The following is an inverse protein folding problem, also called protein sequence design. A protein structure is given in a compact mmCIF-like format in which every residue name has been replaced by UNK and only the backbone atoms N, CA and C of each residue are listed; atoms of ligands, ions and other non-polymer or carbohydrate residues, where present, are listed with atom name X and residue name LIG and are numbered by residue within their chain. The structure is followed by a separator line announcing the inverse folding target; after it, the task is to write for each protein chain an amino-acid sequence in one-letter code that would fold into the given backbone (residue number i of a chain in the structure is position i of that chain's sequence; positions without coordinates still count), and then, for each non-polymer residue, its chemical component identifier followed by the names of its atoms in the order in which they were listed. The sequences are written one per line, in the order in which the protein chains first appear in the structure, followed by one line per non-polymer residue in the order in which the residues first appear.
data_IF_991288627766
#
_entry.id   IF_991288627766
#
_cell.length_a   1.000
_cell.length_b   1.000
_cell.length_c   1.000
_cell.angle_alpha   90.00
_cell.angle_beta   90.00
_cell.angle_gamma   90.00
#
_symmetry.space_group_name_H-M   'P 1'
#
loop_
_entity.id
_entity.type
_entity.pdbx_description
1 polymer ?
#
# COMPACT_ATOMS: atom_id res chain seq x y z
N UNK A 1 -7.64 -16.74 0.86
CA UNK A 1 -7.98 -15.87 -0.22
C UNK A 1 -8.71 -15.32 -0.91
N UNK A 2 -8.14 -14.18 -1.70
CA UNK A 2 -9.03 -13.40 -1.84
C UNK A 2 -8.96 -12.75 -3.38
N UNK A 3 -9.59 -12.25 -4.30
CA UNK A 3 -10.02 -11.88 -5.63
C UNK A 3 -10.43 -10.52 -6.11
N UNK A 4 -9.95 -10.27 -7.11
CA UNK A 4 -10.88 -9.20 -7.89
C UNK A 4 -11.05 -9.79 -9.44
N UNK A 5 -12.02 -8.99 -9.96
CA UNK A 5 -12.63 -9.44 -11.05
C UNK A 5 -11.64 -8.24 -12.29
N UNK A 6 -11.39 -8.62 -13.47
CA UNK A 6 -11.07 -7.75 -14.45
C UNK A 6 -11.58 -8.06 -16.03
N UNK A 7 -12.21 -7.41 -16.43
CA UNK A 7 -13.05 -7.56 -17.38
C UNK A 7 -13.86 -9.18 -17.38
N UNK A 8 -14.69 -8.74 -16.29
CA UNK A 8 -15.48 -10.17 -15.64
C UNK A 8 -14.48 -11.32 -15.06
N UNK A 9 -13.15 -11.58 -15.26
CA UNK A 9 -11.78 -12.80 -15.03
C UNK A 9 -11.55 -12.66 -13.85
N UNK A 10 -11.77 -13.72 -12.72
CA UNK A 10 -11.66 -13.52 -11.47
C UNK A 10 -9.89 -13.55 -11.52
N UNK A 11 -9.34 -13.07 -10.78
CA UNK A 11 -7.57 -13.22 -10.71
C UNK A 11 -7.84 -13.14 -9.12
N UNK A 12 -7.16 -14.36 -8.70
CA UNK A 12 -7.26 -14.62 -7.03
C UNK A 12 -5.61 -14.26 -6.41
N UNK A 13 -5.93 -14.01 -5.09
CA UNK A 13 -4.49 -14.14 -4.26
C UNK A 13 -4.54 -14.97 -3.18
N UNK A 14 -3.52 -15.91 -3.60
CA UNK A 14 -3.76 -17.20 -2.39
C UNK A 14 -2.72 -16.58 -1.61
N UNK A 15 -2.98 -16.90 -0.16
CA UNK A 15 -2.20 -16.38 1.14
C UNK A 15 -1.31 -17.16 1.59
N UNK A 16 -0.81 -18.29 0.88
CA UNK A 16 -0.12 -19.64 1.23
C UNK A 16 0.19 -20.13 0.12
N UNK A 17 1.19 -21.66 -0.30
CA UNK A 17 1.67 -22.00 -0.64
C UNK A 17 0.56 -23.34 -0.83
N UNK A 18 -0.41 -23.39 0.44
CA UNK A 18 -1.21 -24.51 0.64
C UNK A 18 -2.40 -24.12 -0.30
N UNK A 19 -3.35 -23.35 -0.32
CA UNK A 19 -3.93 -22.54 -0.98
C UNK A 19 -4.31 -22.40 -1.93
N UNK A 20 -2.82 -22.55 -2.61
CA UNK A 20 -2.23 -22.22 -3.86
C UNK A 20 -2.40 -24.04 -4.67
N UNK A 21 -1.87 -24.80 -3.99
CA UNK A 21 -1.54 -26.06 -4.35
C UNK A 21 -3.19 -27.02 -3.92
N UNK A 22 -3.97 -26.37 -3.46
CA UNK A 22 -4.92 -27.00 -3.29
C UNK A 22 -6.41 -26.19 -4.33
N UNK A 23 -6.04 -25.27 -4.88
CA UNK A 23 -6.06 -24.67 -6.61
C UNK A 23 -5.99 -25.41 -7.91
N UNK A 24 -6.85 -25.14 -8.33
CA UNK A 24 -6.51 -25.45 -9.91
C UNK A 24 -5.59 -24.63 -10.78
N UNK A 25 -4.81 -24.37 -10.18
CA UNK A 25 -3.48 -23.82 -10.51
C UNK A 25 -2.10 -24.78 -9.83
N UNK A 26 -2.38 -25.95 -9.30
CA UNK A 26 -1.78 -26.61 -8.57
C UNK A 26 -0.21 -27.57 -9.24
N UNK A 27 -0.95 -27.50 -10.24
CA UNK A 27 0.36 -28.00 -11.86
C UNK A 27 1.31 -26.44 -12.03
N UNK A 28 1.32 -25.67 -11.80
CA UNK A 28 1.57 -23.91 -12.16
C UNK A 28 3.06 -24.06 -10.60
N UNK A 29 4.06 -23.75 -11.44
CA UNK A 29 5.31 -23.62 -10.62
C UNK A 29 5.50 -22.29 -10.21
N UNK A 30 5.82 -21.83 -8.97
CA UNK A 30 5.96 -20.52 -8.29
C UNK A 30 7.23 -19.86 -8.63
N UNK A 31 7.33 -18.70 -8.93
CA UNK A 31 8.56 -18.16 -9.06
C UNK A 31 8.72 -17.28 -7.70
N UNK A 32 9.61 -17.38 -7.35
CA UNK A 32 10.03 -17.04 -5.94
C UNK A 32 10.62 -15.91 -6.40
N UNK A 33 11.43 -15.51 -7.00
CA UNK A 33 11.65 -13.71 -7.39
C UNK A 33 10.54 -12.93 -8.38
N UNK A 34 9.66 -12.30 -7.76
CA UNK A 34 8.48 -11.95 -8.85
C UNK A 34 9.59 -11.04 -9.71
N UNK A 35 10.44 -10.09 -9.60
CA UNK A 35 11.35 -9.48 -10.29
C UNK A 35 11.82 -9.82 -11.93
N UNK A 36 12.17 -11.46 -11.78
CA UNK A 36 12.37 -11.87 -12.77
C UNK A 36 11.27 -12.75 -13.69
N UNK A 37 10.21 -12.92 -13.04
CA UNK A 37 8.47 -13.60 -13.80
C UNK A 37 8.65 -13.14 -14.84
N UNK A 38 8.03 -13.62 -15.74
CA UNK A 38 7.42 -13.08 -16.93
C UNK A 38 5.79 -13.02 -16.93
N UNK A 39 5.06 -12.72 -18.10
CA UNK A 39 3.58 -12.57 -17.58
C UNK A 39 3.02 -14.08 -17.63
N UNK A 40 1.64 -14.08 -17.34
CA UNK A 40 1.29 -15.13 -16.49
C UNK A 40 1.95 -16.15 -15.43
N UNK A 41 3.33 -15.86 -15.04
CA UNK A 41 4.05 -16.96 -13.99
C UNK A 41 3.04 -16.18 -12.78
N UNK A 42 3.13 -17.66 -11.98
CA UNK A 42 2.43 -17.08 -10.80
C UNK A 42 3.81 -17.36 -9.44
N UNK A 43 3.45 -16.29 -9.24
CA UNK A 43 4.98 -15.70 -8.03
C UNK A 43 4.89 -15.49 -6.37
N UNK A 44 5.65 -15.46 -5.48
CA UNK A 44 5.88 -15.14 -4.47
C UNK A 44 6.26 -13.90 -4.26
N UNK A 45 5.21 -13.07 -3.33
CA UNK A 45 4.94 -11.82 -2.98
C UNK A 45 6.11 -11.52 -1.94
N UNK A 46 6.74 -10.31 -2.38
CA UNK A 46 7.38 -9.32 -0.93
C UNK A 46 6.35 -9.98 0.57
N UNK A 47 5.02 -10.05 1.00
CA UNK A 47 4.33 -10.19 1.70
C UNK A 47 3.90 -11.89 2.49
N UNK A 48 4.80 -12.74 0.88
CA UNK A 48 4.32 -14.06 1.00
C UNK A 48 3.12 -14.88 0.86
N UNK A 49 2.97 -13.94 -0.05
CA UNK A 49 1.32 -14.20 -0.93
C UNK A 49 1.43 -14.70 -2.15
N UNK A 50 0.23 -15.35 -2.87
CA UNK A 50 1.21 -15.92 -3.97
C UNK A 50 0.04 -15.43 -5.20
N UNK A 51 0.54 -14.43 -6.15
CA UNK A 51 -0.12 -13.60 -6.74
C UNK A 51 0.39 -13.89 -8.45
N UNK A 52 -0.61 -14.12 -9.24
CA UNK A 52 -0.03 -14.18 -11.20
C UNK A 52 0.36 -12.54 -11.52
N UNK A 53 1.66 -12.89 -12.38
CA UNK A 53 1.99 -11.61 -13.03
C UNK A 53 1.25 -11.01 -14.38
N UNK A 54 0.05 -10.35 -14.54
CA UNK A 54 -0.63 -10.65 -15.09
C UNK A 54 -0.14 -9.44 -17.12
N UNK A 55 1.18 -8.57 -16.41
CA UNK A 55 1.51 -8.13 -17.45
C UNK A 55 2.95 -7.48 -16.93
N UNK A 56 4.18 -8.00 -17.98
CA UNK A 56 5.39 -7.16 -17.99
C UNK A 56 5.81 -6.46 -18.93
N UNK A 57 6.24 -5.19 -18.91
CA UNK A 57 6.43 -3.94 -20.06
C UNK A 57 7.41 -3.59 -19.43
N UNK A 58 8.13 -2.77 -20.51
CA UNK A 58 9.44 -1.73 -20.37
C UNK A 58 8.42 -0.30 -20.31
N UNK A 59 9.09 0.26 -19.08
CA UNK A 59 9.25 1.73 -18.84
C UNK A 59 9.41 2.82 -19.73
N UNK A 60 8.54 3.56 -20.30
CA UNK A 60 8.43 4.26 -21.35
C UNK A 60 8.96 5.57 -20.99
N UNK A 61 9.44 6.04 -19.69
CA UNK A 61 9.32 7.36 -19.27
C UNK A 61 10.38 7.57 -18.30
N UNK A 62 11.46 8.38 -18.28
CA UNK A 62 12.53 8.44 -17.57
C UNK A 62 12.77 9.27 -16.52
N UNK A 63 11.47 9.79 -15.90
CA UNK A 63 10.69 10.26 -14.63
C UNK A 63 11.63 9.46 -13.53
N UNK A 64 11.96 8.09 -13.47
CA UNK A 64 12.47 7.71 -12.29
C UNK A 64 13.58 7.55 -12.19
N UNK A 65 14.42 8.65 -12.42
CA UNK A 65 16.22 8.32 -12.70
C UNK A 65 16.52 9.17 -11.08
N UNK A 66 15.95 9.24 -10.69
CA UNK A 66 15.92 10.39 -9.10
C UNK A 66 15.96 9.37 -8.05
N UNK A 67 14.66 8.23 -8.35
CA UNK A 67 14.85 7.50 -7.01
C UNK A 67 14.84 5.45 -7.35
N UNK A 68 15.02 5.44 -8.46
CA UNK A 68 15.46 4.00 -9.30
C UNK A 68 16.38 4.33 -10.65
N UNK A 69 17.48 4.39 -10.41
CA UNK A 69 18.25 4.74 -11.35
C UNK A 69 18.29 3.04 -11.90
N UNK A 70 18.00 2.99 -13.75
CA UNK A 70 18.02 1.54 -14.05
C UNK A 70 17.12 0.99 -14.17
N UNK A 71 15.83 1.67 -13.29
CA UNK A 71 14.58 0.67 -13.67
C UNK A 71 14.27 0.43 -15.02
N UNK A 72 14.10 -0.21 -15.76
CA UNK A 72 14.39 -0.77 -17.22
C UNK A 72 12.11 -1.32 -17.41
N UNK A 73 11.53 -2.14 -16.22
CA UNK A 73 10.78 -2.94 -16.22
C UNK A 73 9.86 -3.13 -14.97
N UNK A 74 8.48 -3.02 -15.24
CA UNK A 74 7.04 -3.33 -14.37
C UNK A 74 6.71 -4.61 -14.65
N UNK A 75 6.14 -5.16 -13.60
CA UNK A 75 5.37 -6.27 -13.36
C UNK A 75 3.45 -5.71 -12.69
N UNK A 76 2.28 -5.73 -13.54
CA UNK A 76 1.46 -5.72 -13.36
C UNK A 76 0.55 -6.97 -12.97
N UNK A 77 0.28 -6.26 -11.58
CA UNK A 77 -0.80 -8.15 -10.82
C UNK A 77 -2.40 -7.07 -10.95
N UNK A 78 -2.95 -7.86 -10.29
CA UNK A 78 -4.64 -8.14 -9.75
C UNK A 78 -4.63 -6.75 -9.24
N UNK A 79 -3.89 -6.40 -8.19
CA UNK A 79 -3.57 -5.62 -6.77
C UNK A 79 -2.92 -4.39 -7.28
N UNK A 80 -1.70 -4.08 -8.38
CA UNK A 80 -1.43 -3.05 -8.06
C UNK A 80 0.07 -3.55 -9.47
N UNK A 81 0.91 -2.28 -9.83
CA UNK A 81 1.72 -2.23 -11.04
C UNK A 81 3.11 -2.25 -9.84
N UNK A 82 3.83 -3.15 -10.08
CA UNK A 82 5.10 -3.02 -9.38
C UNK A 82 6.88 -2.67 -9.91
N UNK A 83 7.59 -1.48 -9.72
CA UNK A 83 8.97 -2.01 -10.55
C UNK A 83 9.81 -2.93 -9.76
N UNK A 84 10.50 -3.69 -11.18
CA UNK A 84 11.26 -4.50 -11.53
C UNK A 84 12.27 -3.86 -10.81
N UNK A 85 12.43 -4.01 -9.53
CA UNK A 85 13.85 -2.86 -8.59
C UNK A 85 13.99 -3.92 -7.19
N UNK A 86 15.42 -3.66 -6.81
CA UNK A 86 15.29 -4.34 -5.19
C UNK A 86 14.61 -3.96 -4.05
N UNK A 87 14.65 -2.24 -4.42
CA UNK A 87 14.19 -1.61 -3.12
C UNK A 87 12.34 -1.46 -3.18
N UNK A 88 11.91 -1.68 -4.25
CA UNK A 88 10.31 -2.16 -4.43
C UNK A 88 10.31 -3.49 -3.86
N UNK A 89 8.83 -3.32 -3.06
CA UNK A 89 7.90 -4.49 -2.42
C UNK A 89 7.28 -4.98 -2.63
N UNK A 90 6.29 -6.13 -2.99
CA UNK A 90 5.47 -6.59 -3.38
C UNK A 90 4.51 -6.33 -2.36
N UNK A 91 3.20 -5.50 -2.32
CA UNK A 91 2.48 -5.80 -1.47
C UNK A 91 1.42 -6.37 -2.17
N UNK A 92 0.74 -7.24 -1.54
CA UNK A 92 -0.80 -7.93 -2.52
C UNK A 92 -1.87 -7.65 -1.58
N UNK A 93 -1.79 -6.51 -0.78
CA UNK A 93 -2.90 -6.09 0.20
C UNK A 93 -4.09 -5.03 -0.97
N UNK A 94 -5.16 -5.43 -0.55
CA UNK A 94 -5.97 -4.49 -1.78
C UNK A 94 -6.19 -3.29 -1.36
N UNK A 95 -6.28 -3.29 0.27
CA UNK A 95 -6.49 -1.59 0.93
C UNK A 95 -4.94 -0.81 0.51
N UNK A 96 -3.67 -1.21 0.55
CA UNK A 96 -2.67 -1.01 0.31
C UNK A 96 -2.66 0.10 -0.84
N UNK A 97 -3.44 -0.26 -1.93
CA UNK A 97 -3.04 0.04 -3.26
C UNK A 97 -4.85 0.47 -3.93
N UNK A 98 -5.04 1.69 -3.55
CA UNK A 98 -6.06 2.35 -4.04
C UNK A 98 -6.19 2.55 -5.38
N UNK A 99 -5.19 2.79 -6.26
CA UNK A 99 -4.89 3.01 -7.63
C UNK A 99 -4.16 1.81 -7.98
N UNK A 100 -4.68 0.65 -8.71
CA UNK A 100 -3.35 -0.29 -9.02
C UNK A 100 -2.97 -0.09 -10.05
N UNK A 101 -2.93 1.01 -11.29
CA UNK A 101 -2.41 1.26 -12.05
C UNK A 101 -1.52 2.19 -12.11
N UNK A 102 -0.92 2.29 -11.20
CA UNK A 102 -0.06 3.85 -11.01
C UNK A 102 1.36 3.26 -10.12
N UNK A 103 1.94 3.60 -10.36
CA UNK A 103 3.32 3.21 -9.74
C UNK A 103 3.81 4.36 -8.36
N UNK A 104 3.54 5.17 -8.00
CA UNK A 104 3.65 5.51 -7.23
C UNK A 104 3.19 5.17 -6.03
N UNK A 105 2.27 4.53 -5.93
CA UNK A 105 1.68 3.67 -4.40
C UNK A 105 1.53 2.60 -4.40
N UNK A 106 2.76 1.73 -5.22
CA UNK A 106 3.25 0.48 -5.13
C UNK A 106 4.33 0.25 -3.95
N UNK A 107 5.02 1.46 -3.74
CA UNK A 107 6.13 0.99 -2.63
C UNK A 107 5.11 0.94 -1.02
N UNK A 108 5.31 -0.09 -0.59
CA UNK A 108 5.02 0.10 0.78
C UNK A 108 5.97 0.85 1.62
N UNK A 109 6.96 1.15 1.61
CA UNK A 109 7.70 2.56 2.20
C UNK A 109 6.90 3.19 2.92
N UNK A 110 5.89 3.57 1.81
CA UNK A 110 5.46 4.91 1.88
C UNK A 110 3.97 4.21 2.74
N UNK A 111 3.27 3.16 2.63
CA UNK A 111 2.53 2.37 3.55
C UNK A 111 2.68 2.03 4.49
N UNK A 112 3.62 1.41 4.65
CA UNK A 112 4.99 1.28 6.06
C UNK A 112 5.30 2.23 6.93
N UNK A 113 5.36 3.64 6.46
CA UNK A 113 5.90 5.43 6.53
C UNK A 113 4.54 5.43 7.13
N UNK A 114 3.45 5.62 7.04
CA UNK A 114 1.90 5.84 6.67
C UNK A 114 1.44 5.11 8.06
N UNK A 115 1.71 3.79 8.30
CA UNK A 115 0.93 2.97 9.19
C UNK A 115 1.96 2.04 10.20
N UNK A 116 3.25 1.74 10.27
CA UNK A 116 4.12 1.06 10.98
C UNK A 116 5.04 2.34 11.43
N UNK A 117 4.67 3.73 11.32
CA UNK A 117 5.48 4.47 12.18
C UNK A 117 5.12 4.55 13.64
N UNK A 118 5.96 4.42 14.10
CA UNK A 118 6.00 4.15 15.95
C UNK A 118 5.99 5.77 16.27
N UNK A 119 6.34 7.16 16.06
CA UNK A 119 6.51 7.78 16.59
C UNK A 119 5.44 8.78 15.52
N UNK A 120 4.77 10.43 16.41
CA UNK A 120 4.33 11.12 15.49
C UNK A 120 5.09 12.23 14.92
N UNK A 121 4.35 12.87 13.97
CA UNK A 121 5.05 14.01 13.05
C UNK A 121 4.46 15.56 13.92
N UNK A 122 4.98 16.51 13.75
CA UNK A 122 4.81 17.55 13.98
C UNK A 122 3.62 18.01 13.88
N UNK A 123 2.49 17.60 12.68
CA UNK A 123 1.13 18.13 12.64
C UNK A 123 0.23 16.96 13.01
N UNK A 124 0.84 15.79 13.33
CA UNK A 124 0.03 14.78 13.70
C UNK A 124 -0.27 15.14 15.42
N UNK A 125 1.02 15.69 16.10
CA UNK A 125 1.20 16.19 17.95
C UNK A 125 -0.03 17.51 17.35
N UNK A 126 0.12 18.16 16.76
CA UNK A 126 -0.63 19.28 16.35
C UNK A 126 -2.51 18.54 16.65
N UNK A 127 -2.48 17.96 15.49
CA UNK A 127 -4.08 17.02 14.96
C UNK A 127 -4.27 16.39 16.78
N UNK A 128 -3.37 15.75 17.62
CA UNK A 128 -3.39 15.08 18.77
C UNK A 128 -3.98 16.00 20.02
N UNK A 129 -3.13 17.08 20.08
CA UNK A 129 -3.67 18.53 21.01
C UNK A 129 -4.78 18.95 20.61
N UNK A 130 -5.19 19.40 19.24
CA UNK A 130 -6.35 19.79 19.23
C UNK A 130 -7.77 19.01 19.63
N UNK A 131 -7.45 17.36 18.87
CA UNK A 131 -8.55 16.80 19.35
C UNK A 131 -8.56 17.03 21.10
N UNK A 132 -7.21 16.49 22.00
CA UNK A 132 -6.79 16.53 23.77
C UNK A 132 -8.21 17.61 24.12
N UNK A 133 -7.78 18.61 23.52
CA UNK A 133 -8.74 19.91 23.93
C UNK A 133 -10.11 20.32 23.25
N UNK A 134 -10.75 19.07 22.66
CA UNK A 134 -12.15 18.97 22.85
C UNK A 134 -12.62 19.62 21.16
N UNK A 135 -11.53 19.64 20.20
CA UNK A 135 -11.88 20.30 18.76
C UNK A 135 -12.37 18.86 18.25
N UNK A 136 -13.21 19.35 17.35
CA UNK A 136 -13.50 18.48 16.38
C UNK A 136 -12.92 17.39 15.27
N UNK A 137 -12.69 16.54 15.05
CA UNK A 137 -11.89 15.69 14.19
C UNK A 137 -11.66 16.54 12.82
N UNK A 138 -12.46 16.87 11.88
CA UNK A 138 -12.41 17.35 11.17
C UNK A 138 -11.76 18.76 10.53
N UNK A 139 -12.22 19.42 12.16
CA UNK A 139 -11.24 20.69 12.49
C UNK A 139 -9.76 20.53 12.97
N UNK A 140 -9.82 19.81 13.67
CA UNK A 140 -8.49 19.34 13.47
C UNK A 140 -7.72 19.05 12.89
N UNK A 141 -8.33 18.76 11.82
CA UNK A 141 -7.09 17.94 10.45
C UNK A 141 -6.78 19.11 9.67
N UNK A 142 -8.12 19.72 9.64
CA UNK A 142 -7.79 20.98 8.45
C UNK A 142 -7.15 22.11 9.22
N UNK A 143 -6.99 22.16 10.43
CA UNK A 143 -5.89 23.36 11.14
C UNK A 143 -4.79 22.47 11.30
N UNK A 144 -4.52 20.85 11.72
CA UNK A 144 -2.51 20.72 11.80
C UNK A 144 -2.37 20.65 10.03
N UNK A 145 -3.15 20.27 8.81
CA UNK A 145 -2.58 20.29 8.02
C UNK A 145 -2.95 20.63 7.04
N UNK A 146 -3.55 21.89 7.11
CA UNK A 146 -3.78 23.12 6.41
C UNK A 146 -4.91 22.07 4.98
N UNK A 147 -5.52 21.05 5.25
CA UNK A 147 -6.72 20.62 4.20
C UNK A 147 -7.59 21.82 4.28
N UNK A 148 -8.31 22.11 2.58
CA UNK A 148 -9.06 22.97 2.13
C UNK A 148 -10.31 22.23 2.04
N UNK A 149 -10.58 20.68 1.62
CA UNK A 149 -11.51 19.99 1.25
C UNK A 149 -12.04 19.18 2.75
N UNK A 150 -12.97 19.65 3.05
CA UNK A 150 -13.81 18.84 4.51
C UNK A 150 -13.93 17.21 4.30
N UNK A 151 -14.11 16.90 2.61
CA UNK A 151 -14.17 15.51 2.92
C UNK A 151 -13.19 14.76 2.50
N UNK A 152 -12.42 15.25 2.64
CA UNK A 152 -10.70 14.87 2.93
C UNK A 152 -10.10 14.53 3.71
N UNK A 153 -10.58 15.54 4.19
CA UNK A 153 -9.91 15.96 5.78
C UNK A 153 -10.80 14.71 6.63
N UNK A 154 -12.04 14.45 6.46
CA UNK A 154 -13.15 14.08 7.51
C UNK A 154 -12.13 12.25 7.24
N UNK A 155 -11.93 12.02 6.32
CA UNK A 155 -11.73 10.41 5.99
C UNK A 155 -10.21 10.17 6.44
N UNK A 156 -9.24 11.43 6.39
CA UNK A 156 -8.15 11.53 6.79
C UNK A 156 -7.94 11.58 8.24
N UNK A 157 -8.72 12.33 8.65
CA UNK A 157 -8.94 12.75 10.17
C UNK A 157 -9.38 10.93 11.15
N UNK A 158 -10.73 10.31 10.58
CA UNK A 158 -10.60 8.98 10.92
C UNK A 158 -9.71 8.11 10.82
N UNK A 159 -8.89 8.12 9.35
CA UNK A 159 -6.93 6.93 9.73
C UNK A 159 -6.22 7.71 10.74
N UNK A 160 -6.45 8.63 10.96
CA UNK A 160 -5.49 9.02 12.11
C UNK A 160 -5.97 8.23 13.66
N UNK A 161 -7.20 8.86 13.78
CA UNK A 161 -7.65 8.54 14.88
C UNK A 161 -7.85 7.03 15.08
N UNK A 162 -7.12 5.85 14.15
CA UNK A 162 -7.34 4.43 14.13
C UNK A 162 -5.78 4.22 14.42
N UNK A 163 -4.61 5.60 14.15
CA UNK A 163 -3.48 4.59 14.34
C UNK A 163 -3.00 5.30 16.16
N UNK A 164 -2.68 3.74 16.76
CA UNK A 164 -1.90 3.56 18.25
C UNK A 164 -1.12 5.01 18.65
N UNK A 165 -0.16 5.23 17.60
CA UNK A 165 0.69 6.50 18.21
C UNK A 165 0.30 8.14 18.04
N UNK A 166 -0.92 8.15 16.87
CA UNK A 166 -1.79 9.26 17.34
C UNK A 166 -2.61 9.22 18.32
N UNK A 167 -3.17 8.19 18.79
CA UNK A 167 -4.30 8.43 19.98
C UNK A 167 -3.60 7.74 21.37
N UNK A 168 -1.91 7.57 21.64
CA UNK A 168 -1.38 8.03 22.69
C UNK A 168 -1.09 8.85 22.53
N UNK A 169 -0.40 9.62 21.75
CA UNK A 169 -0.31 11.50 21.70
C UNK A 169 -1.60 12.09 22.52
N UNK A 170 -3.15 11.35 21.80
CA UNK A 170 -4.18 12.49 22.51
C UNK A 170 -4.44 12.13 23.50
N UNK A 171 -4.10 10.93 24.27
CA UNK A 171 -3.97 10.58 25.83
C UNK A 171 -3.00 11.27 26.53
N UNK A 172 -1.80 11.19 26.25
CA UNK A 172 -0.93 12.00 26.29
C UNK A 172 -1.33 13.62 27.06
N UNK A 173 -1.67 14.29 26.01
CA UNK A 173 -2.04 15.89 25.66
C UNK A 173 -2.94 15.78 26.80
N UNK A 174 -4.28 15.28 27.06
CA UNK A 174 -5.39 15.17 27.94
C UNK A 174 -4.58 15.48 29.52
N UNK A 175 -3.44 14.37 30.00
CA UNK A 175 -3.05 14.33 31.32
C UNK A 175 -1.93 14.82 31.40
N UNK A 176 -1.44 16.43 30.55
CA UNK A 176 -1.16 17.05 30.81
C UNK A 176 -1.58 18.43 30.98
#
# INVERSE_FOLDING_TARGET
MEYCKINGVKHYVYDNMQEFNDSKYSDKEVVKNWRSAKEEDWVLSDDSRIIQILKKSKINHPNNRKNYKYVTHYCRTVVGSFLCHKKVFMDTSFESHPNRYTFSKSSIKVGKRIYERKTTTKKEKIFATNIAVGMGAVKSYIDAFSETDSYKAEKKAAILLRQERVMKEVEKSVLD
#
